data_IF_863483788089
#
_entry.id   IF_863483788089
#
_cell.length_a   1.000
_cell.length_b   1.000
_cell.length_c   1.000
_cell.angle_alpha   90.00
_cell.angle_beta   90.00
_cell.angle_gamma   90.00
#
_symmetry.space_group_name_H-M   'P 1'
#
loop_
_entity.id
_entity.type
_entity.pdbx_description
1 polymer ?
#
# COMPACT_ATOMS: atom_id res chain seq x y z
N UNK A 1 21.81 -14.42 -5.60
CA UNK A 1 20.58 -13.30 -6.38
C UNK A 1 21.39 -11.97 -5.86
N UNK A 2 21.25 -10.87 -7.04
CA UNK A 2 21.47 -9.73 -6.04
C UNK A 2 20.57 -9.28 -5.46
N UNK A 3 21.03 -8.08 -5.27
CA UNK A 3 19.76 -7.33 -4.24
C UNK A 3 18.62 -6.70 -4.91
N UNK A 4 18.95 -6.18 -6.08
CA UNK A 4 17.21 -5.81 -6.82
C UNK A 4 16.65 -7.36 -7.07
N UNK A 5 17.15 -8.75 -7.67
CA UNK A 5 16.21 -9.54 -7.41
C UNK A 5 15.31 -10.16 -6.50
N UNK A 6 16.69 -10.11 -5.15
CA UNK A 6 16.12 -10.33 -3.81
C UNK A 6 15.00 -9.61 -3.67
N UNK A 7 15.23 -8.21 -3.65
CA UNK A 7 14.23 -6.89 -3.73
C UNK A 7 12.37 -7.96 -4.57
N UNK A 8 12.52 -7.81 -5.85
CA UNK A 8 11.57 -8.75 -6.07
C UNK A 8 11.08 -9.81 -5.99
N UNK A 9 11.77 -10.46 -5.81
CA UNK A 9 11.09 -11.80 -4.22
C UNK A 9 10.35 -11.12 -3.43
N UNK A 10 10.57 -10.10 -2.42
CA UNK A 10 10.06 -9.23 -1.51
C UNK A 10 8.88 -9.19 -1.71
N UNK A 11 8.55 -8.23 -2.66
CA UNK A 11 7.88 -7.67 -3.33
C UNK A 11 6.40 -8.63 -3.65
N UNK A 12 6.80 -9.73 -3.90
CA UNK A 12 5.69 -11.02 -4.69
C UNK A 12 5.14 -11.53 -3.11
N UNK A 13 6.10 -11.81 -2.25
CA UNK A 13 5.05 -11.90 -1.07
C UNK A 13 5.04 -11.17 -0.41
N UNK A 14 5.27 -9.28 -0.58
CA UNK A 14 4.02 -8.37 0.21
C UNK A 14 3.10 -8.38 -0.62
N UNK A 15 2.17 -8.93 -2.24
CA UNK A 15 1.39 -8.70 -2.71
C UNK A 15 0.57 -9.90 -2.01
N UNK A 16 1.36 -10.99 -1.54
CA UNK A 16 0.55 -12.19 -0.71
C UNK A 16 0.08 -11.38 0.76
N UNK A 17 0.62 -10.78 1.21
CA UNK A 17 0.71 -10.34 2.45
C UNK A 17 -0.27 -9.56 2.74
N UNK A 18 -0.49 -8.72 1.49
CA UNK A 18 -1.65 -7.31 1.99
C UNK A 18 -2.98 -7.86 1.19
N UNK A 19 -2.94 -9.17 0.58
CA UNK A 19 -3.99 -9.94 0.26
C UNK A 19 -4.79 -10.64 1.00
N UNK A 20 -4.15 -10.93 2.13
CA UNK A 20 -3.82 -12.15 3.05
C UNK A 20 -4.22 -11.23 4.71
N UNK A 21 -3.44 -10.08 4.44
CA UNK A 21 -3.70 -9.29 5.75
C UNK A 21 -2.44 -10.22 6.96
N UNK A 22 -1.63 -11.15 6.34
CA UNK A 22 -1.04 -11.94 7.31
C UNK A 22 0.31 -11.20 7.91
N UNK A 23 -0.11 -11.28 9.37
CA UNK A 23 0.58 -10.34 10.35
C UNK A 23 2.07 -11.41 10.43
N UNK A 24 1.96 -12.46 10.43
CA UNK A 24 3.92 -13.19 10.59
C UNK A 24 4.47 -12.61 9.47
N UNK A 25 3.89 -12.92 8.02
CA UNK A 25 4.62 -11.89 7.10
C UNK A 25 4.87 -10.68 6.99
N UNK A 26 4.04 -9.77 7.25
CA UNK A 26 4.34 -8.50 7.43
C UNK A 26 5.12 -8.48 8.65
N UNK A 27 5.67 -8.79 9.22
CA UNK A 27 6.70 -9.06 10.49
C UNK A 27 7.90 -8.95 9.55
N UNK A 28 8.33 -10.00 8.77
CA UNK A 28 9.26 -10.66 7.93
C UNK A 28 9.34 -9.77 7.07
N UNK A 29 8.79 -8.83 6.15
CA UNK A 29 9.08 -8.74 5.40
C UNK A 29 9.17 -6.22 5.35
N UNK A 30 8.83 -6.25 6.70
CA UNK A 30 8.90 -4.81 6.82
C UNK A 30 9.41 -4.80 8.30
N UNK A 31 10.34 -3.82 7.98
CA UNK A 31 11.58 -3.09 8.97
C UNK A 31 10.13 -2.90 10.39
N UNK A 32 10.49 -2.95 11.55
CA UNK A 32 9.98 -2.86 12.56
C UNK A 32 9.78 -0.91 12.15
N UNK A 33 11.16 -0.38 11.87
CA UNK A 33 10.72 0.98 12.47
C UNK A 33 10.91 2.18 11.04
N UNK A 34 10.00 1.21 9.75
CA UNK A 34 9.47 1.42 8.67
C UNK A 34 8.46 2.72 9.09
N UNK A 35 8.09 3.81 8.71
CA UNK A 35 6.61 4.76 8.49
C UNK A 35 6.22 4.91 7.40
N UNK A 36 5.16 5.04 7.50
CA UNK A 36 4.19 5.37 6.65
C UNK A 36 3.40 6.43 6.58
N UNK A 37 2.88 7.35 5.42
CA UNK A 37 1.82 8.44 5.56
C UNK A 37 0.80 8.11 4.92
N UNK A 38 -0.67 8.14 5.09
CA UNK A 38 -1.75 7.71 4.78
C UNK A 38 -2.87 8.22 5.08
N UNK A 39 -3.59 8.05 4.25
CA UNK A 39 -5.22 8.86 4.25
C UNK A 39 -6.06 8.30 5.54
N UNK A 40 -5.16 7.19 5.90
CA UNK A 40 -6.44 6.24 6.86
C UNK A 40 -5.88 6.90 8.44
N UNK A 41 -4.64 7.75 8.43
CA UNK A 41 -3.86 8.08 10.04
C UNK A 41 -3.62 10.02 9.76
N UNK A 42 -4.05 10.70 10.72
CA UNK A 42 -3.60 11.67 10.72
C UNK A 42 -1.70 11.72 10.76
N UNK A 43 -1.41 11.01 11.45
CA UNK A 43 0.32 10.32 11.83
C UNK A 43 0.56 9.19 11.27
N UNK A 44 2.26 9.28 11.34
CA UNK A 44 2.86 8.02 10.69
C UNK A 44 2.46 6.71 11.35
N UNK A 45 2.53 5.70 10.49
CA UNK A 45 2.06 4.29 10.95
C UNK A 45 3.49 3.68 10.76
N UNK A 46 3.68 2.86 11.94
CA UNK A 46 5.23 2.40 12.09
C UNK A 46 4.68 0.68 11.92
N UNK A 47 6.42 0.31 10.73
CA UNK A 47 6.38 -1.28 11.16
C UNK A 47 5.39 -2.08 10.33
N UNK A 48 5.11 -3.30 10.30
CA UNK A 48 3.97 -4.34 9.34
C UNK A 48 2.92 -4.43 9.86
N UNK A 49 2.88 -4.18 11.35
CA UNK A 49 1.40 -3.61 12.28
C UNK A 49 0.64 -2.53 11.43
N UNK A 50 1.47 -1.45 11.62
CA UNK A 50 0.70 -0.35 10.37
C UNK A 50 0.40 -0.16 9.44
N UNK A 51 1.38 -1.02 8.48
CA UNK A 51 0.96 -1.28 7.56
C UNK A 51 -0.60 -1.69 6.84
N UNK A 52 -0.06 -3.18 7.73
CA UNK A 52 -1.91 -3.68 8.26
C UNK A 52 -2.81 -3.01 8.59
N UNK A 53 -2.74 -2.03 9.26
CA UNK A 53 -4.05 -1.30 10.12
C UNK A 53 -4.40 -0.62 8.26
N UNK A 54 -3.68 -0.25 7.22
CA UNK A 54 -3.93 0.09 6.22
C UNK A 54 -4.95 -0.64 5.46
N UNK A 55 -4.69 -1.64 5.45
CA UNK A 55 -5.39 -3.09 4.73
C UNK A 55 -6.23 -2.85 5.36
N UNK A 56 -6.43 -2.73 6.47
CA UNK A 56 -8.10 -3.37 7.43
C UNK A 56 -8.79 -1.86 7.47
N UNK A 57 -7.94 -1.00 6.92
CA UNK A 57 -8.97 0.16 6.81
C UNK A 57 -9.72 -0.12 5.47
N UNK A 58 -8.97 -0.03 4.50
CA UNK A 58 -9.05 -0.72 3.41
C UNK A 58 -10.40 -1.37 2.91
N UNK A 59 -10.65 -2.60 3.75
CA UNK A 59 -11.28 -3.78 4.00
C UNK A 59 -12.62 -3.23 4.62
N UNK A 60 -12.61 -2.52 5.25
CA UNK A 60 -14.10 -1.79 5.87
C UNK A 60 -14.92 -1.08 4.95
N UNK A 61 -13.94 -0.90 3.77
CA UNK A 61 -14.66 0.35 3.18
C UNK A 61 -15.09 -0.73 1.85
N UNK A 62 -14.15 -1.74 1.71
CA UNK A 62 -14.03 -2.65 0.24
C UNK A 62 -13.34 -3.86 0.86
N UNK A 63 -14.86 -4.94 1.15
CA UNK A 63 -14.52 -5.77 2.05
C UNK A 63 -13.97 -6.99 1.09
N UNK A 64 -14.29 -6.70 0.09
CA UNK A 64 -13.48 -8.08 -1.56
C UNK A 64 -12.08 -7.11 -1.76
N UNK A 65 -11.70 -6.49 -1.24
CA UNK A 65 -10.48 -5.64 -1.93
C UNK A 65 -9.07 -6.55 -2.12
N UNK A 66 -8.52 -6.63 -3.16
CA UNK A 66 -7.44 -6.84 -4.14
C UNK A 66 -6.53 -5.94 -4.50
N UNK A 67 -5.12 -6.37 -4.21
CA UNK A 67 -4.00 -5.47 -4.93
C UNK A 67 -3.33 -6.35 -6.28
N UNK A 68 -3.27 -6.72 -7.41
CA UNK A 68 -2.87 -7.10 -8.03
C UNK A 68 -1.16 -6.28 -8.69
N UNK A 69 -0.24 -6.79 -8.37
CA UNK A 69 1.19 -6.60 -9.35
C UNK A 69 1.51 -6.55 -10.80
N UNK A 70 1.11 -5.73 -11.23
CA UNK A 70 1.14 -5.86 -12.35
C UNK A 70 2.72 -5.71 -13.01
N UNK A 71 3.46 -4.51 -12.55
CA UNK A 71 5.04 -4.64 -13.28
C UNK A 71 5.81 -4.13 -11.86
N UNK A 72 7.32 -4.71 -12.00
CA UNK A 72 7.72 -3.87 -11.32
C UNK A 72 9.24 -3.79 -12.03
N UNK A 73 10.14 -2.22 -11.30
CA UNK A 73 11.14 -2.29 -11.66
C UNK A 73 12.22 -2.16 -10.42
N UNK A 74 13.15 -2.84 -10.26
CA UNK A 74 13.88 -2.94 -9.23
C UNK A 74 15.25 -2.20 -9.69
N UNK A 75 15.95 -1.71 -8.58
CA UNK A 75 17.19 -0.91 -8.51
C UNK A 75 17.64 -1.65 -7.42
N UNK A 76 19.33 -1.22 -6.99
CA UNK A 76 19.59 -2.05 -5.51
C UNK A 76 18.80 -1.52 -4.44
N UNK A 77 18.22 -0.71 -3.71
CA UNK A 77 17.50 -0.20 -2.91
C UNK A 77 16.42 -0.24 -2.63
N UNK A 78 15.62 -0.37 -3.95
CA UNK A 78 14.36 0.14 -4.52
C UNK A 78 13.54 -0.49 -4.76
N UNK A 79 12.28 -0.33 -5.33
CA UNK A 79 11.24 -0.81 -6.05
C UNK A 79 10.52 -0.33 -6.81
N UNK A 80 10.37 0.39 -7.85
CA UNK A 80 9.01 1.19 -8.57
C UNK A 80 7.81 -0.48 -8.88
N UNK A 81 6.60 0.07 -8.42
CA UNK A 81 5.46 -1.10 -8.93
C UNK A 81 4.41 -0.66 -8.94
N UNK A 82 3.93 -1.44 -10.18
CA UNK A 82 2.23 -0.69 -10.79
C UNK A 82 1.49 -1.70 -10.20
N UNK A 83 0.33 -1.49 -9.53
CA UNK A 83 -0.46 -2.33 -8.98
C UNK A 83 -2.24 -1.99 -9.40
N UNK A 84 -2.82 -3.00 -9.38
CA UNK A 84 -4.24 -2.69 -10.02
C UNK A 84 -5.18 -3.05 -8.50
N UNK A 85 -5.88 -2.35 -7.88
CA UNK A 85 -6.72 -2.32 -7.17
C UNK A 85 -7.60 -2.85 -7.63
N UNK A 86 -8.57 -3.71 -6.97
CA UNK A 86 -10.28 -3.65 -6.96
C UNK A 86 -10.93 -3.71 -5.93
N UNK A 87 -12.22 -3.69 -5.77
CA UNK A 87 -12.84 -3.76 -4.80
C UNK A 87 -14.38 -3.59 -5.08
N UNK A 88 -15.57 -3.58 -4.05
CA UNK A 88 -16.65 -3.38 -4.06
C UNK A 88 -16.95 -2.70 -3.16
N UNK A 89 -17.19 -1.30 -3.49
CA UNK A 89 -17.73 -0.59 -2.42
C UNK A 89 -19.24 -0.74 -1.69
N UNK A 90 -18.60 -1.77 -0.55
CA UNK A 90 -19.76 -2.10 0.33
C UNK A 90 -19.49 -1.80 1.63
N UNK A 91 -19.02 -1.25 2.13
CA UNK A 91 -18.68 0.02 3.55
C UNK A 91 -18.25 1.11 3.35
N UNK A 92 -18.83 1.63 4.74
CA UNK A 92 -18.51 3.03 4.45
C UNK A 92 -17.36 3.44 4.37
N UNK A 93 -16.76 4.70 3.20
CA UNK A 93 -16.11 4.98 3.12
C UNK A 93 -15.27 6.25 3.33
N UNK A 94 -14.25 7.15 3.92
CA UNK A 94 -14.18 8.32 3.88
C UNK A 94 -15.17 9.01 4.43
N UNK A 95 -16.39 8.69 4.95
CA UNK A 95 -17.62 9.45 5.21
C UNK A 95 -18.59 9.55 4.38
N UNK A 96 -18.41 8.34 3.05
CA UNK A 96 -19.03 8.15 1.87
C UNK A 96 -20.03 6.58 2.21
N UNK A 97 -21.17 6.40 2.26
CA UNK A 97 -21.96 5.88 2.42
C UNK A 97 -21.95 4.60 1.29
N UNK A 98 -21.82 3.27 1.43
CA UNK A 98 -21.81 2.01 0.60
C UNK A 98 -22.37 2.57 -0.35
N UNK A 99 -22.25 2.59 -1.87
CA UNK A 99 -22.95 2.59 -2.89
C UNK A 99 -22.97 1.28 -3.76
N UNK A 100 -22.37 0.39 -3.84
CA UNK A 100 -22.14 -1.31 -4.43
C UNK A 100 -21.75 -0.79 -5.03
N UNK A 101 -20.80 -0.19 -5.67
CA UNK A 101 -20.09 -0.04 -6.98
C UNK A 101 -18.60 -0.49 -6.82
N UNK A 102 -18.08 -0.71 -8.11
CA UNK A 102 -16.74 -1.66 -8.02
C UNK A 102 -15.81 -1.06 -8.46
N UNK A 103 -14.72 -0.78 -8.40
CA UNK A 103 -13.54 -0.09 -8.78
C UNK A 103 -12.66 -0.85 -9.25
N UNK A 104 -11.93 -0.21 -9.97
CA UNK A 104 -10.75 -0.60 -10.49
C UNK A 104 -9.53 0.85 -10.39
N UNK A 105 -8.52 0.82 -9.86
CA UNK A 105 -7.61 1.73 -9.83
C UNK A 105 -6.09 0.97 -10.17
N UNK A 106 -5.41 2.14 -10.98
CA UNK A 106 -3.98 1.78 -10.89
C UNK A 106 -3.24 2.50 -9.92
N UNK A 107 -2.61 1.88 -9.07
CA UNK A 107 -1.79 2.33 -7.94
C UNK A 107 -0.55 2.36 -8.08
N UNK A 108 0.78 3.31 -8.13
CA UNK A 108 2.30 3.55 -8.06
C UNK A 108 2.75 3.84 -7.12
N UNK A 109 3.92 2.70 -6.57
CA UNK A 109 4.49 3.06 -5.25
C UNK A 109 6.08 3.08 -5.76
N UNK A 110 6.74 3.36 -5.09
CA UNK A 110 8.34 3.57 -4.57
C UNK A 110 7.90 3.00 -3.39
N UNK A 111 8.58 1.50 -3.05
CA UNK A 111 9.08 0.55 -2.13
C UNK A 111 10.47 0.70 -1.45
N UNK A 112 11.15 1.55 -0.58
CA UNK A 112 12.77 1.14 -0.41
C UNK A 112 13.25 0.15 0.49
N UNK A 113 14.04 -0.17 0.57
CA UNK A 113 15.16 -1.51 1.19
C UNK A 113 16.10 -0.88 2.05
N UNK A 114 16.14 -1.30 3.53
CA UNK A 114 17.56 -1.48 4.16
C UNK A 114 18.09 -2.38 3.93
N UNK A 115 19.31 -1.91 4.93
CA UNK A 115 20.64 -2.98 4.82
C UNK A 115 20.27 -4.45 5.12
N UNK A 116 19.12 -4.91 5.67
CA UNK A 116 18.48 -5.86 6.29
C UNK A 116 17.72 -6.78 4.98
N UNK A 117 17.08 -6.05 4.39
CA UNK A 117 16.42 -6.52 3.04
C UNK A 117 15.21 -6.62 3.65
N UNK A 118 15.02 -5.82 4.20
CA UNK A 118 13.64 -5.57 4.75
C UNK A 118 12.98 -3.85 3.89
N UNK A 119 11.50 -3.67 3.90
CA UNK A 119 11.25 -2.36 3.44
C UNK A 119 11.00 -1.54 4.50
N UNK A 120 11.44 -0.43 4.29
CA UNK A 120 11.61 0.47 4.84
C UNK A 120 10.66 1.44 4.66
N UNK A 121 10.77 2.13 3.57
CA UNK A 121 9.73 3.09 3.26
C UNK A 121 8.62 2.45 2.03
N UNK A 122 7.62 3.30 1.70
CA UNK A 122 6.36 2.90 0.77
C UNK A 122 5.88 4.57 0.25
N UNK A 123 6.89 4.76 -1.12
CA UNK A 123 5.71 6.22 -0.80
C UNK A 123 5.05 6.02 -2.39
N UNK A 124 3.70 6.55 -1.84
CA UNK A 124 2.83 6.41 -3.71
C UNK A 124 2.54 8.16 -3.98
N UNK A 125 2.34 7.56 -4.88
CA UNK A 125 2.05 9.10 -5.80
C UNK A 125 0.65 9.66 -5.68
N UNK A 126 0.56 10.98 -5.15
CA UNK A 126 -0.82 11.73 -4.94
C UNK A 126 -1.50 11.78 -6.34
N UNK A 127 -1.02 12.64 -7.22
CA UNK A 127 -1.71 12.70 -8.08
C UNK A 127 -2.51 13.93 -8.55
N UNK A 128 -3.68 13.84 -9.24
CA UNK A 128 -4.32 15.25 -8.96
C UNK A 128 -5.05 15.14 -8.20
N UNK A 129 -5.71 14.54 -7.11
CA UNK A 129 -5.43 14.36 -5.91
C UNK A 129 -5.06 14.99 -4.64
N UNK A 130 -3.91 15.12 -4.91
CA UNK A 130 -2.68 16.22 -4.17
C UNK A 130 -3.04 17.53 -4.53
N UNK A 131 -3.46 17.47 -5.93
CA UNK A 131 -3.53 18.88 -6.08
C UNK A 131 -4.99 19.50 -5.86
N UNK A 132 -6.12 19.07 -6.34
CA UNK A 132 -7.44 19.33 -5.58
C UNK A 132 -7.23 19.45 -3.94
N UNK A 133 -6.77 18.78 -2.95
CA UNK A 133 -6.64 18.70 -2.09
C UNK A 133 -6.11 20.04 -1.58
N UNK A 134 -5.09 20.03 -2.37
CA UNK A 134 -3.72 21.50 -1.86
C UNK A 134 -4.99 23.05 -2.46
N UNK A 135 -5.49 23.02 -3.53
CA UNK A 135 -6.84 24.38 -3.39
C UNK A 135 -7.65 24.01 -2.79
N UNK A 136 -8.10 23.36 -1.97
CA UNK A 136 -9.20 23.33 -1.19
C UNK A 136 -10.26 22.25 -2.29
N UNK A 137 -10.28 22.05 -3.17
CA UNK A 137 -11.47 21.46 -3.86
C UNK A 137 -11.93 20.09 -3.65
N UNK A 138 -11.50 19.08 -2.80
CA UNK A 138 -11.90 18.49 -2.35
C UNK A 138 -11.23 18.43 -0.79
N UNK A 139 -12.03 17.62 0.38
CA UNK A 139 -11.31 17.33 1.22
C UNK A 139 -10.21 16.07 1.61
N UNK A 140 -9.88 16.14 2.55
CA UNK A 140 -8.92 15.48 3.07
C UNK A 140 -9.72 13.83 3.89
#
# INVERSE_FOLDING_TARGET
MNRAESNTAIMKQFEIMINTADEALSRKLISEKASFFTPASPVPLYGGKGYLSVVHWMRRGFSDVQWKLEEMVAADDKVAARWTMTGTHDGDFLGIKATGKKISVCVMNFYYFDEDGKISNDIAAEGMIGILRGIGAVDR
#
